data_IF_560860640145
#
_entry.id   IF_560860640145
#
_cell.length_a   1.000
_cell.length_b   1.000
_cell.length_c   1.000
_cell.angle_alpha   90.00
_cell.angle_beta   90.00
_cell.angle_gamma   90.00
#
_symmetry.space_group_name_H-M   'P 1'
#
loop_
_entity.id
_entity.type
_entity.pdbx_description
1 polymer ?
#
# COMPACT_ATOMS: atom_id res chain seq x y z
N UNK A 1 -30.51 39.31 67.52
CA UNK A 1 -29.79 38.29 67.09
C UNK A 1 -28.95 38.50 65.70
N UNK A 2 -28.07 38.74 66.43
CA UNK A 2 -26.69 39.01 65.30
C UNK A 2 -26.00 38.26 64.37
N UNK A 3 -26.35 37.45 63.39
CA UNK A 3 -25.44 35.90 62.64
C UNK A 3 -24.24 37.17 62.20
N UNK A 4 -23.05 36.65 62.68
CA UNK A 4 -21.40 37.44 62.48
C UNK A 4 -21.40 36.16 61.52
N UNK A 5 -21.42 36.53 60.08
CA UNK A 5 -20.43 35.75 58.73
C UNK A 5 -19.44 35.63 59.17
N UNK A 6 -18.87 34.27 59.39
CA UNK A 6 -16.91 34.03 59.66
C UNK A 6 -17.14 34.00 57.90
N UNK A 7 -16.69 34.76 57.07
CA UNK A 7 -16.06 34.93 56.05
C UNK A 7 -14.83 34.39 55.99
N UNK A 8 -14.23 32.86 56.68
CA UNK A 8 -12.99 32.99 56.26
C UNK A 8 -12.53 32.75 54.86
N UNK A 9 -11.49 33.64 54.23
CA UNK A 9 -10.31 34.31 52.99
C UNK A 9 -10.25 33.07 52.88
N UNK A 10 -9.16 33.06 51.91
CA UNK A 10 -8.71 31.92 51.13
C UNK A 10 -7.25 32.32 51.41
N UNK A 11 -6.22 31.41 51.54
CA UNK A 11 -4.80 31.78 52.22
C UNK A 11 -4.30 31.77 50.83
N UNK A 12 -2.55 32.61 50.63
CA UNK A 12 -2.36 33.24 49.43
C UNK A 12 -1.44 31.48 49.02
N UNK A 13 -1.39 30.96 49.69
CA UNK A 13 -0.75 29.31 49.95
C UNK A 13 -2.09 28.65 48.96
N UNK A 14 -3.01 28.62 49.86
CA UNK A 14 -4.17 27.88 49.28
C UNK A 14 -4.42 27.76 47.90
N UNK A 15 -4.81 29.18 47.87
CA UNK A 15 -5.15 29.70 45.82
C UNK A 15 -3.29 29.36 44.96
N UNK A 16 -2.45 29.26 45.74
CA UNK A 16 -1.19 28.79 44.88
C UNK A 16 -1.17 26.81 44.63
N UNK A 17 -1.24 26.47 45.48
CA UNK A 17 -1.86 24.94 45.92
C UNK A 17 -2.66 24.45 44.98
N UNK A 18 -4.04 25.04 44.81
CA UNK A 18 -5.07 24.79 43.60
C UNK A 18 -4.67 25.17 42.16
N UNK A 19 -4.05 26.23 42.18
CA UNK A 19 -3.37 26.67 40.83
C UNK A 19 -2.18 25.15 40.45
N UNK A 20 -1.52 25.53 41.05
CA UNK A 20 -0.36 24.41 40.60
C UNK A 20 -0.97 22.72 39.88
N UNK A 21 -2.29 22.46 41.25
CA UNK A 21 -2.96 21.19 40.95
C UNK A 21 -3.75 21.31 39.65
N UNK A 22 -4.52 22.22 39.31
CA UNK A 22 -5.33 22.45 38.50
C UNK A 22 -4.08 22.77 36.80
N UNK A 23 -3.17 22.94 36.80
CA UNK A 23 -2.40 23.27 35.79
C UNK A 23 -1.37 21.61 35.79
N UNK A 24 -1.34 20.67 36.73
CA UNK A 24 -0.97 19.52 36.17
C UNK A 24 -1.98 18.56 35.83
N UNK A 25 -3.05 18.74 36.30
CA UNK A 25 -4.29 18.01 35.25
C UNK A 25 -4.76 18.45 34.00
N UNK A 26 -5.00 20.02 33.65
CA UNK A 26 -4.79 20.24 32.66
C UNK A 26 -3.77 19.60 31.69
N UNK A 27 -2.34 19.67 31.71
CA UNK A 27 -1.24 19.11 31.32
C UNK A 27 -1.56 17.37 31.06
N UNK A 28 -2.11 16.61 31.98
CA UNK A 28 -2.81 15.55 32.23
C UNK A 28 -3.44 15.49 30.92
N UNK A 29 -4.46 15.95 30.63
CA UNK A 29 -5.61 15.76 29.63
C UNK A 29 -5.43 16.37 28.63
N UNK A 30 -4.39 17.51 28.44
CA UNK A 30 -3.76 17.63 27.56
C UNK A 30 -2.84 16.84 26.43
N UNK A 31 -2.30 15.74 27.41
CA UNK A 31 -1.46 14.86 26.49
C UNK A 31 -2.14 13.53 26.23
N UNK A 32 -3.33 13.59 27.14
CA UNK A 32 -4.34 12.35 26.76
C UNK A 32 -4.90 12.71 25.19
N UNK A 33 -5.47 13.94 25.14
CA UNK A 33 -5.88 13.72 24.11
C UNK A 33 -4.95 14.16 23.20
N UNK A 34 -4.36 14.72 22.92
CA UNK A 34 -3.25 14.46 21.50
C UNK A 34 -2.91 12.86 21.49
N UNK A 35 -2.56 12.18 22.41
CA UNK A 35 -2.44 10.41 22.07
C UNK A 35 -3.61 9.85 21.48
N UNK A 36 -4.85 10.17 21.47
CA UNK A 36 -5.97 9.72 21.22
C UNK A 36 -6.40 10.19 19.77
N UNK A 37 -5.55 11.30 19.75
CA UNK A 37 -5.61 11.89 17.86
C UNK A 37 -5.07 11.05 17.25
N UNK A 38 -3.47 10.96 17.16
CA UNK A 38 -2.77 10.20 16.93
C UNK A 38 -3.13 8.34 16.49
N UNK A 39 -3.78 7.87 17.60
CA UNK A 39 -4.75 6.68 17.30
C UNK A 39 -5.47 6.06 16.78
N UNK A 40 -6.52 7.79 16.72
CA UNK A 40 -8.18 7.82 16.27
C UNK A 40 -7.28 8.24 13.98
N UNK A 41 -6.06 9.29 14.44
CA UNK A 41 -5.17 9.13 12.53
C UNK A 41 -4.74 7.73 12.26
N UNK A 42 -3.94 6.75 13.03
CA UNK A 42 -3.47 5.58 12.53
C UNK A 42 -4.87 5.02 12.45
N UNK A 43 -5.86 4.66 13.11
CA UNK A 43 -6.74 3.67 12.89
C UNK A 43 -7.18 4.14 11.42
N UNK A 44 -7.49 5.40 11.07
CA UNK A 44 -8.15 5.75 9.79
C UNK A 44 -7.22 5.21 8.91
N UNK A 45 -5.46 5.55 9.08
CA UNK A 45 -4.31 5.04 7.79
C UNK A 45 -5.45 3.29 7.47
N UNK A 46 -4.89 2.78 8.65
CA UNK A 46 -5.55 1.09 8.37
C UNK A 46 -6.61 1.25 7.92
N UNK A 47 -7.26 1.02 8.13
CA UNK A 47 -8.97 1.31 7.16
C UNK A 47 -8.91 1.92 5.70
N UNK A 48 -7.98 3.00 5.58
CA UNK A 48 -8.04 2.58 4.63
C UNK A 48 -7.33 2.42 3.12
N UNK A 49 -6.07 1.64 3.80
CA UNK A 49 -4.69 0.59 3.33
C UNK A 49 -5.76 -0.58 3.33
N UNK A 50 -6.80 -0.91 4.09
CA UNK A 50 -7.36 -2.07 4.01
C UNK A 50 -9.07 -2.42 3.39
N UNK A 51 -9.33 -1.31 2.99
CA UNK A 51 -10.15 -1.12 2.09
C UNK A 51 -9.83 -1.12 0.57
N UNK A 52 -9.12 -0.31 0.50
CA UNK A 52 -7.90 -0.27 -1.00
C UNK A 52 -7.16 -1.82 -0.94
N UNK A 53 -6.60 -2.13 -0.23
CA UNK A 53 -6.18 -3.73 -0.32
C UNK A 53 -7.24 -4.55 -0.97
N UNK A 54 -8.13 -5.03 -0.36
CA UNK A 54 -9.32 -5.43 -0.31
C UNK A 54 -10.10 -5.37 -2.15
N UNK A 55 -10.48 -4.05 -1.83
CA UNK A 55 -11.10 -3.58 -3.49
C UNK A 55 -10.11 -4.37 -4.53
N UNK A 56 -8.85 -3.71 -4.55
CA UNK A 56 -7.58 -4.69 -5.15
C UNK A 56 -7.74 -6.14 -5.99
N UNK A 57 -6.96 -6.60 -4.47
CA UNK A 57 -7.59 -8.09 -4.13
C UNK A 57 -8.45 -9.22 -4.98
N UNK A 58 -9.60 -8.31 -4.73
CA UNK A 58 -10.82 -9.30 -4.92
C UNK A 58 -11.02 -8.75 -7.14
N UNK A 59 -10.15 -7.33 -7.03
CA UNK A 59 -10.83 -7.41 -8.48
C UNK A 59 -9.46 -8.28 -9.58
N UNK A 60 -8.55 -7.95 -8.97
CA UNK A 60 -6.97 -9.38 -9.66
C UNK A 60 -7.59 -10.88 -9.32
N UNK A 61 -7.94 -10.85 -8.29
CA UNK A 61 -8.62 -12.80 -7.86
C UNK A 61 -9.83 -12.85 -9.38
N UNK A 62 -10.57 -12.15 -9.10
CA UNK A 62 -11.86 -12.11 -10.43
C UNK A 62 -11.18 -12.18 -11.60
N UNK A 63 -10.20 -11.33 -12.20
CA UNK A 63 -9.62 -11.12 -13.76
C UNK A 63 -8.66 -12.20 -13.40
N UNK A 64 -7.55 -12.68 -12.70
CA UNK A 64 -6.91 -13.87 -12.82
C UNK A 64 -8.33 -15.10 -12.95
N UNK A 65 -8.97 -15.12 -12.34
CA UNK A 65 -10.57 -16.44 -12.13
C UNK A 65 -10.60 -16.17 -13.95
N UNK A 66 -10.55 -15.37 -14.92
CA UNK A 66 -11.68 -15.19 -15.72
C UNK A 66 -10.53 -15.21 -16.93
N UNK A 67 -9.24 -15.44 -16.57
CA UNK A 67 -8.02 -15.77 -17.57
C UNK A 67 -8.17 -17.23 -17.98
N UNK A 68 -7.78 -17.35 -19.34
CA UNK A 68 -7.39 -19.06 -19.73
C UNK A 68 -6.21 -19.36 -19.54
N UNK A 69 -5.20 -18.32 -19.28
CA UNK A 69 -3.75 -18.77 -19.06
C UNK A 69 -3.07 -18.18 -18.14
N UNK A 70 -1.88 -17.94 -17.41
CA UNK A 70 -1.48 -17.17 -16.84
C UNK A 70 -0.11 -17.99 -16.19
N UNK A 71 0.87 -17.59 -16.72
CA UNK A 71 2.16 -17.72 -16.89
C UNK A 71 2.89 -16.73 -15.42
N UNK A 72 3.79 -17.47 -14.89
CA UNK A 72 4.74 -16.66 -13.28
C UNK A 72 6.33 -16.69 -13.88
N UNK A 73 6.72 -17.36 -15.14
CA UNK A 73 7.98 -17.61 -15.67
C UNK A 73 8.47 -15.94 -16.59
N UNK A 74 7.79 -15.17 -16.93
CA UNK A 74 7.89 -14.13 -17.20
C UNK A 74 8.03 -13.94 -19.24
N UNK A 75 7.77 -14.99 -19.63
CA UNK A 75 8.05 -15.50 -20.50
C UNK A 75 7.06 -15.33 -21.93
N UNK A 76 5.07 -15.04 -21.52
CA UNK A 76 4.29 -15.14 -22.07
C UNK A 76 3.29 -13.92 -22.05
N UNK A 77 2.88 -13.56 -23.35
CA UNK A 77 1.92 -12.33 -23.80
C UNK A 77 0.95 -12.30 -22.89
N UNK A 78 0.93 -13.55 -21.31
CA UNK A 78 -0.11 -13.70 -20.47
C UNK A 78 0.23 -13.71 -19.41
N UNK A 79 0.70 -13.10 -17.79
CA UNK A 79 1.20 -13.81 -17.08
C UNK A 79 1.94 -12.63 -15.95
N UNK A 80 2.52 -13.10 -15.28
CA UNK A 80 2.96 -11.98 -14.25
C UNK A 80 4.74 -11.53 -14.55
N UNK A 81 4.87 -10.48 -14.55
CA UNK A 81 5.87 -10.22 -15.12
C UNK A 81 6.86 -8.91 -13.94
N UNK A 82 7.99 -9.04 -13.37
CA UNK A 82 8.18 -8.54 -12.52
C UNK A 82 9.15 -7.33 -13.54
N UNK A 83 9.50 -6.42 -13.03
CA UNK A 83 10.79 -5.04 -13.92
C UNK A 83 11.50 -4.94 -12.93
N UNK A 84 13.05 -4.92 -13.60
CA UNK A 84 14.05 -5.04 -12.76
C UNK A 84 14.93 -3.91 -13.07
N UNK A 85 15.27 -3.34 -12.20
CA UNK A 85 16.92 -2.33 -12.83
C UNK A 85 18.11 -2.54 -11.75
N UNK A 86 18.74 -3.51 -12.52
CA UNK A 86 19.96 -4.45 -11.90
C UNK A 86 19.23 -6.10 -11.59
N UNK A 87 19.32 -6.26 -10.45
CA UNK A 87 18.71 -7.52 -9.19
C UNK A 87 17.62 -6.61 -8.58
N UNK A 88 16.68 -5.88 -9.07
CA UNK A 88 16.46 -4.53 -8.05
C UNK A 88 15.02 -4.56 -8.78
N UNK A 89 13.85 -5.24 -8.06
CA UNK A 89 12.15 -4.65 -8.81
C UNK A 89 11.74 -3.24 -8.44
N UNK A 90 11.15 -3.17 -9.15
CA UNK A 90 11.37 -1.31 -9.38
C UNK A 90 9.80 -1.41 -9.46
N UNK A 91 8.91 -2.09 -10.53
CA UNK A 91 7.53 -2.41 -10.54
C UNK A 91 7.08 -3.79 -11.47
N UNK A 92 5.82 -4.09 -11.94
CA UNK A 92 6.04 -4.87 -12.97
C UNK A 92 4.38 -4.62 -13.33
N UNK A 93 3.73 -5.93 -14.06
CA UNK A 93 2.56 -6.12 -14.96
C UNK A 93 1.99 -7.35 -14.65
N UNK A 94 0.76 -7.59 -14.64
CA UNK A 94 -0.35 -9.00 -14.93
C UNK A 94 -0.97 -8.67 -16.05
N UNK A 95 -0.88 -9.75 -16.59
CA UNK A 95 -1.72 -9.33 -18.04
C UNK A 95 -2.56 -10.91 -17.72
N UNK A 96 -3.63 -10.72 -17.84
CA UNK A 96 -5.20 -11.66 -17.74
C UNK A 96 -5.52 -12.16 -18.96
N UNK A 97 -5.25 -11.93 -19.76
CA UNK A 97 -5.50 -11.50 -21.38
C UNK A 97 -6.54 -10.43 -22.05
N UNK A 98 -7.29 -9.99 -20.63
CA UNK A 98 -8.27 -9.53 -21.64
C UNK A 98 -7.81 -7.79 -20.80
N UNK A 99 -7.18 -8.13 -19.72
CA UNK A 99 -6.42 -6.40 -18.37
C UNK A 99 -5.13 -6.87 -17.93
N UNK A 100 -4.46 -5.72 -18.40
CA UNK A 100 -3.24 -5.51 -17.59
C UNK A 100 -3.48 -4.48 -16.21
N UNK A 101 -2.92 -5.08 -15.45
CA UNK A 101 -2.00 -4.64 -14.28
C UNK A 101 -1.28 -4.09 -14.08
N UNK A 102 -0.82 -2.31 -14.09
CA UNK A 102 0.78 -2.25 -14.17
C UNK A 102 1.07 -1.00 -13.01
N UNK A 103 2.41 -1.48 -12.22
CA UNK A 103 2.14 -0.81 -10.86
C UNK A 103 3.94 -0.41 -11.13
N UNK A 104 4.20 0.52 -10.09
CA UNK A 104 5.49 0.54 -9.83
C UNK A 104 5.44 0.23 -8.07
N UNK A 105 6.70 0.16 -7.47
CA UNK A 105 6.60 -0.17 -6.55
C UNK A 105 6.69 1.57 -5.23
N UNK A 106 6.07 1.44 -4.71
CA UNK A 106 6.34 2.47 -3.56
C UNK A 106 7.65 3.23 -3.25
N UNK A 107 8.68 2.73 -3.14
CA UNK A 107 9.83 3.33 -2.82
C UNK A 107 10.28 4.18 -4.14
N UNK A 108 10.15 3.55 -5.20
CA UNK A 108 10.43 4.07 -6.77
C UNK A 108 9.90 5.22 -6.81
N UNK A 109 8.76 5.78 -6.74
CA UNK A 109 7.94 6.16 -6.47
C UNK A 109 8.23 7.71 -5.40
N UNK A 110 8.59 7.46 -4.09
CA UNK A 110 9.14 8.35 -3.33
C UNK A 110 10.59 8.61 -3.48
N UNK A 111 11.50 8.03 -3.97
CA UNK A 111 12.89 8.82 -4.01
C UNK A 111 12.78 9.88 -5.16
N UNK A 112 11.63 9.96 -5.92
CA UNK A 112 11.10 11.16 -6.87
C UNK A 112 12.25 11.23 -8.42
N UNK A 113 12.68 9.41 -8.25
CA UNK A 113 13.65 9.04 -9.50
C UNK A 113 12.68 8.24 -10.44
N UNK A 114 11.84 9.50 -11.39
CA UNK A 114 11.14 9.25 -12.66
C UNK A 114 12.04 8.19 -13.77
N UNK A 115 13.19 8.43 -13.56
CA UNK A 115 14.24 7.67 -14.48
C UNK A 115 13.73 6.05 -14.27
N UNK A 116 14.04 5.49 -12.63
CA UNK A 116 14.08 4.28 -12.75
C UNK A 116 12.73 4.18 -12.49
N UNK A 117 11.23 4.37 -12.41
CA UNK A 117 10.04 4.24 -12.87
C UNK A 117 10.04 2.92 -14.18
N UNK A 118 9.37 1.72 -13.59
CA UNK A 118 9.36 0.28 -14.72
C UNK A 118 8.47 0.86 -15.83
N UNK A 119 6.98 1.70 -15.37
CA UNK A 119 6.11 2.15 -16.40
C UNK A 119 5.32 3.54 -15.96
N UNK A 120 5.40 4.34 -17.09
CA UNK A 120 4.91 5.36 -17.20
C UNK A 120 3.73 5.54 -18.34
N UNK A 121 3.09 7.12 -17.87
CA UNK A 121 2.17 7.39 -18.93
C UNK A 121 2.84 8.05 -20.11
N UNK A 122 2.06 7.85 -21.12
CA UNK A 122 2.33 8.72 -22.81
C UNK A 122 2.07 10.18 -22.11
N UNK A 123 3.10 11.03 -23.43
CA UNK A 123 2.62 12.31 -23.76
C UNK A 123 3.32 13.39 -23.01
N UNK A 124 4.34 12.28 -22.24
CA UNK A 124 5.02 13.74 -20.97
C UNK A 124 4.59 13.68 -19.73
N UNK A 125 3.19 12.91 -19.53
CA UNK A 125 2.61 13.18 -18.46
C UNK A 125 3.63 12.59 -16.96
N UNK A 126 4.24 13.37 -16.46
CA UNK A 126 5.01 13.24 -14.82
C UNK A 126 4.77 12.25 -13.85
N UNK A 127 3.11 12.19 -14.09
CA UNK A 127 2.67 11.12 -12.88
C UNK A 127 3.30 10.08 -12.68
N UNK A 128 3.85 9.89 -11.78
CA UNK A 128 4.10 8.07 -11.02
C UNK A 128 2.50 7.35 -11.33
N UNK A 129 3.05 6.44 -11.96
CA UNK A 129 1.89 5.01 -11.79
C UNK A 129 2.01 4.05 -10.42
N UNK A 130 0.87 4.44 -9.64
CA UNK A 130 0.78 3.66 -8.64
C UNK A 130 0.53 2.18 -8.68
N UNK A 131 -0.49 2.03 -9.16
CA UNK A 131 -1.29 0.93 -9.33
C UNK A 131 -2.15 1.25 -10.82
N UNK A 132 -2.10 0.50 -11.70
CA UNK A 132 -3.31 0.98 -12.73
C UNK A 132 -4.33 -0.38 -13.26
N UNK A 133 -5.17 -0.03 -13.41
CA UNK A 133 -5.64 -1.41 -14.53
C UNK A 133 -6.22 -0.23 -15.94
N UNK A 134 -5.72 -1.26 -17.07
CA UNK A 134 -6.33 -1.61 -18.65
C UNK A 134 -6.84 -2.25 -18.90
N UNK A 135 -7.87 -1.92 -19.88
CA UNK A 135 -8.08 -3.40 -21.07
C UNK A 135 -7.22 -2.74 -21.47
N UNK A 136 -7.15 -4.34 -22.29
CA UNK A 136 -5.85 -4.99 -23.08
C UNK A 136 -6.27 -6.44 -23.79
N UNK A 137 -7.10 -5.88 -24.58
CA UNK A 137 -7.81 -6.85 -25.29
C UNK A 137 -7.16 -7.05 -26.78
N UNK A 138 -5.37 -7.83 -26.64
CA UNK A 138 -4.99 -8.51 -27.88
C UNK A 138 -3.02 -8.34 -26.89
N UNK A 139 -3.06 -8.16 -25.29
CA UNK A 139 -2.16 -7.95 -25.06
C UNK A 139 -1.24 -6.81 -25.28
N UNK A 140 -1.25 -5.84 -26.11
CA UNK A 140 -0.70 -4.79 -25.94
C UNK A 140 0.56 -4.22 -25.20
N UNK A 141 0.14 -4.74 -24.08
CA UNK A 141 0.92 -3.80 -23.02
C UNK A 141 1.30 -5.31 -22.05
N UNK A 142 1.71 -6.36 -22.54
CA UNK A 142 1.97 -7.41 -22.43
C UNK A 142 3.24 -8.17 -23.13
N UNK A 143 3.70 -7.19 -23.99
CA UNK A 143 4.85 -7.54 -25.02
C UNK A 143 5.99 -7.26 -24.13
N UNK A 144 7.01 -7.53 -24.27
CA UNK A 144 8.66 -7.57 -23.96
C UNK A 144 8.83 -6.00 -23.80
N UNK A 145 8.67 -5.08 -24.75
CA UNK A 145 8.88 -3.81 -24.33
C UNK A 145 7.16 -3.34 -24.20
N UNK A 146 7.31 -2.62 -22.87
CA UNK A 146 5.75 -1.93 -22.78
C UNK A 146 5.85 -0.55 -23.57
N UNK A 147 4.56 -0.71 -24.05
CA UNK A 147 4.37 0.81 -24.26
C UNK A 147 3.83 1.73 -23.59
N UNK A 148 4.10 3.42 -23.66
CA UNK A 148 3.51 4.42 -22.99
C UNK A 148 2.07 4.57 -22.55
N UNK A 149 1.57 4.63 -21.39
CA UNK A 149 0.11 3.86 -21.74
C UNK A 149 -0.90 5.16 -21.39
N UNK A 150 -2.02 4.90 -22.16
CA UNK A 150 -2.21 6.49 -22.46
C UNK A 150 -3.34 6.53 -20.93
N UNK A 151 -3.07 7.45 -20.63
CA UNK A 151 -3.79 8.08 -19.33
C UNK A 151 -5.39 7.81 -19.23
N UNK A 152 -5.97 7.77 -20.23
CA UNK A 152 -7.59 7.99 -20.59
C UNK A 152 -7.86 6.40 -20.50
N UNK A 153 -6.88 5.53 -20.96
CA UNK A 153 -7.27 3.79 -21.08
C UNK A 153 -7.19 3.43 -19.71
N UNK A 154 -6.09 3.91 -18.95
CA UNK A 154 -6.04 3.33 -17.53
C UNK A 154 -7.15 3.96 -16.73
N UNK A 155 -7.38 3.48 -15.63
CA UNK A 155 -8.20 3.20 -14.05
C UNK A 155 -7.45 2.73 -13.06
N UNK A 156 -7.06 4.04 -12.27
CA UNK A 156 -6.43 4.12 -10.72
C UNK A 156 -7.03 3.10 -10.23
N UNK A 157 -6.11 1.99 -9.69
CA UNK A 157 -6.75 1.00 -8.64
C UNK A 157 -6.77 1.85 -7.04
N UNK A 158 -5.87 2.75 -6.96
CA UNK A 158 -5.76 2.91 -5.82
C UNK A 158 -6.39 4.21 -5.31
N UNK A 159 -6.92 5.14 -4.66
CA UNK A 159 -8.20 6.01 -4.05
C UNK A 159 -6.85 7.26 -4.30
N UNK A 160 -6.88 8.31 -4.72
CA UNK A 160 -6.42 9.27 -4.71
C UNK A 160 -7.20 9.97 -3.14
N UNK A 161 -6.42 10.17 -2.48
CA UNK A 161 -6.91 11.04 -1.16
C UNK A 161 -5.43 11.28 -0.26
N UNK A 162 -5.83 11.92 0.78
CA UNK A 162 -4.62 12.24 1.75
C UNK A 162 -3.88 11.40 1.84
N UNK A 163 -4.04 10.45 1.98
CA UNK A 163 -3.57 9.39 1.91
C UNK A 163 -2.60 9.00 0.73
N UNK A 164 -1.38 9.00 0.69
CA UNK A 164 -0.82 8.19 -0.88
C UNK A 164 -0.64 7.03 -0.35
N UNK A 165 -1.26 5.70 -1.24
CA UNK A 165 -1.37 4.62 -1.35
C UNK A 165 -0.38 4.16 -2.32
N UNK A 166 0.61 3.00 -1.93
CA UNK A 166 1.27 2.50 -3.12
C UNK A 166 1.77 0.92 -2.86
N UNK A 167 1.80 0.41 -3.72
CA UNK A 167 2.18 -1.23 -4.15
C UNK A 167 3.66 -1.24 -3.11
N UNK A 168 3.66 -2.25 -2.21
CA UNK A 168 4.78 -2.13 -1.67
C UNK A 168 6.09 -3.39 -1.93
N UNK A 169 4.95 -4.57 -2.04
CA UNK A 169 5.52 -5.55 -2.60
C UNK A 169 4.07 -6.08 -3.81
N UNK A 170 4.41 -6.83 -4.43
CA UNK A 170 3.58 -7.90 -5.42
C UNK A 170 4.57 -8.85 -6.19
N UNK A 171 3.97 -10.43 -5.54
CA UNK A 171 4.19 -11.38 -6.13
C UNK A 171 3.08 -12.81 -6.33
N UNK A 172 3.75 -13.47 -7.35
CA UNK A 172 2.32 -14.72 -7.79
C UNK A 172 3.21 -15.61 -7.99
N UNK A 173 3.07 -16.47 -7.35
CA UNK A 173 3.19 -17.97 -7.54
C UNK A 173 2.36 -19.09 -7.91
N UNK A 174 2.73 -20.03 -8.84
CA UNK A 174 1.65 -21.17 -8.85
C UNK A 174 2.29 -22.32 -7.81
N UNK A 175 1.33 -22.67 -6.79
CA UNK A 175 1.32 -23.67 -6.33
C UNK A 175 1.00 -24.57 -6.74
N UNK A 176 -0.53 -25.02 -7.66
CA UNK A 176 -0.86 -26.41 -8.00
C UNK A 176 -1.21 -26.28 -9.36
N UNK A 177 -0.62 -27.16 -10.53
CA UNK A 177 -1.17 -27.86 -11.57
C UNK A 177 -1.54 -28.81 -12.13
N UNK A 178 -2.90 -29.06 -12.55
CA UNK A 178 -3.60 -30.33 -12.88
C UNK A 178 -3.49 -30.35 -14.24
N UNK A 179 -2.33 -31.46 -14.70
CA UNK A 179 -2.47 -31.68 -16.69
C UNK A 179 -3.56 -32.29 -17.21
N UNK A 180 -4.38 -33.17 -16.27
CA UNK A 180 -5.39 -33.50 -16.85
C UNK A 180 -6.39 -32.08 -17.41
N UNK A 181 -7.08 -30.96 -16.36
CA UNK A 181 -7.68 -30.58 -16.39
C UNK A 181 -6.93 -29.46 -16.72
N UNK A 182 -6.07 -28.93 -16.90
CA UNK A 182 -5.21 -27.88 -17.43
C UNK A 182 -5.52 -26.84 -16.49
N UNK A 183 -6.05 -26.88 -15.11
CA UNK A 183 -6.24 -25.83 -14.32
C UNK A 183 -5.08 -25.80 -13.19
N UNK A 184 -4.60 -24.20 -13.03
CA UNK A 184 -3.64 -24.21 -12.65
C UNK A 184 -3.66 -23.32 -11.30
N UNK A 185 -3.59 -23.35 -10.04
CA UNK A 185 -3.82 -22.33 -8.63
C UNK A 185 -2.80 -21.51 -8.44
N UNK A 186 -2.96 -19.76 -8.32
CA UNK A 186 -1.71 -19.12 -7.55
C UNK A 186 -1.80 -18.85 -6.89
N UNK A 187 -0.90 -18.62 -5.64
CA UNK A 187 -0.68 -17.77 -4.67
C UNK A 187 -0.59 -16.28 -5.03
N UNK A 188 -1.24 -15.56 -4.61
CA UNK A 188 -0.93 -13.66 -4.64
C UNK A 188 -0.78 -13.13 -3.46
N UNK A 189 0.43 -12.62 -3.46
CA UNK A 189 0.72 -11.69 -2.19
C UNK A 189 0.85 -10.57 -2.65
N UNK A 190 -0.04 -9.79 -1.92
CA UNK A 190 0.01 -8.13 -2.55
C UNK A 190 0.26 -7.47 -1.37
N UNK A 191 1.77 -6.42 -1.34
CA UNK A 191 1.28 -5.43 0.30
C UNK A 191 1.03 -3.53 -0.50
N UNK A 192 0.31 -3.30 0.45
CA UNK A 192 -0.23 -2.20 0.23
C UNK A 192 -0.23 -1.64 1.48
N UNK A 193 0.55 -0.30 1.28
CA UNK A 193 0.84 0.87 2.14
C UNK A 193 0.49 2.26 1.88
N UNK A 194 1.08 3.02 2.99
CA UNK A 194 0.75 4.30 2.89
C UNK A 194 2.52 4.97 2.29
N UNK A 195 2.53 5.43 1.39
CA UNK A 195 3.81 6.32 0.70
C UNK A 195 4.67 7.25 1.38
N UNK A 196 4.43 7.40 2.11
CA UNK A 196 4.75 8.89 3.10
C UNK A 196 6.25 9.01 3.43
N UNK A 197 7.03 9.41 2.84
CA UNK A 197 8.86 9.18 2.83
C UNK A 197 9.24 9.73 4.23
N UNK A 198 8.46 10.39 5.51
CA UNK A 198 8.46 10.34 7.23
C UNK A 198 8.12 9.59 7.55
N UNK A 199 7.23 8.92 7.13
CA UNK A 199 6.70 7.61 7.98
C UNK A 199 6.86 6.63 7.59
N UNK A 200 7.93 6.31 6.66
CA UNK A 200 8.72 4.80 5.86
C UNK A 200 10.09 4.71 6.23
N UNK A 201 10.70 3.62 6.37
CA UNK A 201 11.95 3.20 5.95
C UNK A 201 11.88 2.23 5.00
N UNK A 202 13.33 2.35 4.38
CA UNK A 202 13.61 0.95 3.34
C UNK A 202 14.77 0.30 4.02
N UNK A 203 14.46 -0.83 4.39
CA UNK A 203 15.23 -2.12 4.88
C UNK A 203 16.27 -2.72 4.14
N UNK A 204 17.14 -2.80 4.14
CA UNK A 204 18.48 -3.99 2.92
C UNK A 204 18.49 -5.12 3.83
N UNK A 205 17.91 -6.23 3.24
CA UNK A 205 18.40 -7.34 3.86
C UNK A 205 19.84 -7.83 2.65
N UNK A 206 21.10 -8.03 3.55
CA UNK A 206 22.21 -8.04 2.98
C UNK A 206 23.01 -9.48 3.70
N UNK A 207 21.93 -10.01 4.54
CA UNK A 207 22.42 -11.39 4.88
C UNK A 207 21.85 -12.87 3.51
N UNK A 208 20.73 -12.15 2.77
CA UNK A 208 20.75 -13.29 1.75
C UNK A 208 21.52 -12.79 0.62
N UNK A 209 21.92 -13.89 -0.25
CA UNK A 209 22.63 -14.10 -1.65
C UNK A 209 22.04 -12.32 -2.24
N UNK A 210 20.94 -12.70 -2.46
CA UNK A 210 20.19 -11.12 -3.54
C UNK A 210 20.20 -10.26 -2.71
N UNK A 211 20.44 -8.78 -2.25
CA UNK A 211 19.63 -8.03 -1.88
C UNK A 211 18.27 -7.99 -1.81
N UNK A 212 17.56 -7.94 -0.75
CA UNK A 212 16.15 -7.88 -0.83
C UNK A 212 15.71 -6.23 -0.27
N UNK A 213 15.17 -5.43 -0.44
CA UNK A 213 14.84 -4.35 0.04
C UNK A 213 13.11 -4.50 0.80
N UNK A 214 13.24 -4.24 2.06
CA UNK A 214 11.59 -4.07 2.11
C UNK A 214 11.26 -2.80 2.80
N UNK A 215 10.23 -2.52 2.91
CA UNK A 215 9.70 -0.97 3.45
C UNK A 215 8.64 -1.21 4.76
N UNK A 216 9.42 -0.67 5.70
CA UNK A 216 8.71 -0.78 6.77
C UNK A 216 7.98 0.53 7.33
N UNK A 217 7.06 0.66 8.31
CA UNK A 217 6.89 1.56 9.01
C UNK A 217 8.35 2.21 9.70
N UNK A 218 8.76 3.48 10.02
CA UNK A 218 9.56 3.86 11.12
C UNK A 218 9.30 3.81 12.49
N UNK A 219 10.30 3.36 13.32
CA UNK A 219 10.15 3.58 14.89
C UNK A 219 9.57 4.97 15.42
N UNK A 220 8.26 4.71 16.62
CA UNK A 220 7.70 5.69 17.03
C UNK A 220 8.73 6.65 17.56
N UNK A 221 10.08 5.93 18.11
CA UNK A 221 11.08 6.88 18.35
C UNK A 221 12.09 7.50 17.81
N UNK A 222 11.97 7.25 16.06
CA UNK A 222 12.76 8.04 15.49
C UNK A 222 12.24 9.72 15.29
N UNK A 223 13.38 10.36 15.13
CA UNK A 223 13.14 12.07 14.85
C UNK A 223 12.21 12.05 13.82
N UNK A 224 11.30 12.76 14.01
CA UNK A 224 10.08 13.11 12.51
C UNK A 224 9.61 12.18 12.26
N UNK A 225 9.63 11.13 12.85
CA UNK A 225 8.75 9.97 12.73
C UNK A 225 7.05 10.16 12.85
N UNK A 226 6.58 10.12 11.66
CA UNK A 226 4.91 10.22 11.37
C UNK A 226 4.56 8.82 11.38
N UNK A 227 4.56 8.20 12.83
CA UNK A 227 3.69 7.02 12.38
C UNK A 227 2.40 6.92 12.20
N UNK A 228 1.89 7.49 12.46
CA UNK A 228 -0.04 7.86 12.69
C UNK A 228 -0.14 7.58 11.52
N UNK A 229 0.33 7.83 10.39
CA UNK A 229 -0.13 7.74 8.94
C UNK A 229 0.59 6.87 8.24
N UNK A 230 1.63 5.67 8.56
CA UNK A 230 1.88 4.60 8.50
C UNK A 230 0.82 3.31 8.48
N UNK A 231 0.93 3.03 7.58
CA UNK A 231 0.20 1.60 7.67
C UNK A 231 0.94 0.73 6.29
N UNK A 232 0.82 -0.67 6.57
CA UNK A 232 1.25 -1.55 5.51
C UNK A 232 0.51 -2.62 6.15
N UNK A 233 -0.37 -3.44 5.03
CA UNK A 233 -1.00 -4.52 5.39
C UNK A 233 -0.71 -5.92 3.97
N UNK A 234 -0.48 -6.87 4.23
CA UNK A 234 -0.29 -7.76 3.19
C UNK A 234 -1.54 -8.54 3.11
N UNK A 235 -2.06 -8.77 1.79
CA UNK A 235 -3.23 -9.51 1.16
C UNK A 235 -2.54 -10.78 0.37
N UNK A 236 -3.10 -11.88 0.92
CA UNK A 236 -2.69 -13.21 0.60
C UNK A 236 -4.06 -13.69 0.26
N UNK A 237 -3.89 -14.33 -1.08
CA UNK A 237 -5.17 -15.21 -1.71
C UNK A 237 -4.80 -15.96 -2.45
N UNK A 238 -5.60 -17.10 -2.27
CA UNK A 238 -5.30 -18.07 -3.93
C UNK A 238 -6.38 -17.44 -4.80
N UNK A 239 -6.10 -17.67 -6.32
CA UNK A 239 -6.82 -17.44 -7.63
C UNK A 239 -6.73 -19.15 -8.05
N UNK A 240 -7.68 -19.33 -9.15
CA UNK A 240 -7.79 -20.66 -9.82
C UNK A 240 -8.01 -20.04 -11.15
N UNK A 241 -6.65 -20.38 -11.94
CA UNK A 241 -7.29 -20.37 -13.33
C UNK A 241 -7.18 -21.66 -14.40
N UNK A 242 -8.41 -21.53 -15.23
CA UNK A 242 -8.85 -22.60 -15.47
C UNK A 242 -9.70 -23.32 -17.00
N UNK A 243 -8.92 -23.57 -17.96
CA UNK A 243 -10.32 -23.72 -19.09
C UNK A 243 -12.00 -23.79 -18.40
N UNK A 244 -12.29 -22.77 -19.27
CA UNK A 244 -13.80 -23.13 -19.26
C UNK A 244 -13.71 -24.37 -20.50
N UNK A 245 -14.50 -25.45 -19.57
CA UNK A 245 -14.46 -26.85 -20.05
C UNK A 245 -14.71 -26.86 -21.72
N UNK A 246 -14.07 -27.65 -22.38
CA UNK A 246 -14.50 -27.93 -23.91
C UNK A 246 -15.88 -28.00 -24.12
N UNK A 247 -15.97 -27.26 -24.02
CA UNK A 247 -17.82 -27.66 -24.96
C UNK A 247 -17.68 -28.96 -25.92
N UNK A 248 -18.31 -30.12 -25.30
CA UNK A 248 -18.73 -31.26 -26.27
C UNK A 248 -19.44 -31.19 -27.30
#
# INVERSE_FOLDING_TARGET
>A
MNHVDNSRGFTLVELLLAMSFVSLLLMAIALTVLKMGDMYTQGLTLKEVNLAGKSVSDDIGRSIAAATELSVDGSTATGFQEQKVGATVVGGRLCTGTVTYVWNLGREIREDNLTTLANRYAGGDTRAIRMIKVVDVGGVYCGVDLPDIEPTKATDMLPEGDLQLAVQSFAIKQVAHNDVSQQSMFQVILELGTNDQDALQSITDTESSIPTITTSCKPPNDEGSRQEYCAINKFEFTARVGSRGAEL
#
